data_IF_617612237012
#
_entry.id   IF_617612237012
#
_cell.length_a   1.000
_cell.length_b   1.000
_cell.length_c   1.000
_cell.angle_alpha   90.00
_cell.angle_beta   90.00
_cell.angle_gamma   90.00
#
_symmetry.space_group_name_H-M   'P 1'
#
loop_
_entity.id
_entity.type
_entity.pdbx_description
1 polymer ?
#
# COMPACT_ATOMS: atom_id res chain seq x y z
N UNK A 1 19.05 -3.13 16.15
CA UNK A 1 17.95 -3.13 15.15
C UNK A 1 17.16 -2.19 15.32
N UNK A 2 17.16 -1.05 14.07
CA UNK A 2 17.04 0.39 14.40
C UNK A 2 15.74 -0.52 12.99
N UNK A 3 14.71 -0.49 13.33
CA UNK A 3 13.39 -0.76 12.54
C UNK A 3 13.37 1.04 12.51
N UNK A 4 13.22 0.19 10.94
CA UNK A 4 12.50 1.82 10.13
C UNK A 4 11.16 2.14 10.30
N UNK A 5 10.87 3.36 11.49
CA UNK A 5 9.93 3.55 11.70
C UNK A 5 9.17 4.46 10.53
N UNK A 6 8.33 3.52 9.53
CA UNK A 6 7.82 3.83 8.17
C UNK A 6 6.60 4.99 8.45
N UNK A 7 5.84 4.78 10.13
CA UNK A 7 5.35 5.93 10.06
C UNK A 7 5.70 7.65 10.39
N UNK A 8 6.65 7.35 10.65
CA UNK A 8 7.27 8.77 10.43
C UNK A 8 8.89 8.64 9.53
N UNK A 9 8.52 10.33 9.26
CA UNK A 9 7.82 10.66 8.45
C UNK A 9 6.91 10.34 7.51
N UNK A 10 5.28 10.77 7.07
CA UNK A 10 4.82 9.89 6.50
C UNK A 10 5.72 9.95 5.12
N UNK A 11 5.56 8.91 4.62
CA UNK A 11 6.23 8.48 3.63
C UNK A 11 5.28 8.46 2.34
N UNK A 12 5.62 8.79 1.26
CA UNK A 12 4.89 9.04 0.00
C UNK A 12 5.04 6.97 -0.98
N UNK A 13 4.36 6.45 -0.19
CA UNK A 13 4.93 5.22 -0.87
C UNK A 13 4.25 4.68 -2.13
N UNK A 14 3.67 5.33 -2.86
CA UNK A 14 3.17 5.81 -4.13
C UNK A 14 4.50 5.88 -4.82
N UNK A 15 4.64 7.18 -4.97
CA UNK A 15 5.58 7.99 -5.53
C UNK A 15 7.38 7.13 -5.41
N UNK A 16 7.23 6.47 -3.74
CA UNK A 16 8.08 6.22 -4.38
C UNK A 16 8.42 4.03 -4.71
N UNK A 17 7.17 3.77 -4.73
CA UNK A 17 7.02 2.56 -5.55
C UNK A 17 7.11 3.12 -7.52
N UNK A 18 6.42 3.94 -7.50
CA UNK A 18 6.49 4.60 -8.86
C UNK A 18 7.61 4.55 -9.71
N UNK A 19 8.85 5.24 -8.70
CA UNK A 19 10.28 5.60 -8.96
C UNK A 19 10.86 3.82 -9.37
N UNK A 20 10.66 3.25 -8.54
CA UNK A 20 11.00 1.68 -8.65
C UNK A 20 10.67 1.00 -10.11
N UNK A 21 9.44 1.32 -10.61
CA UNK A 21 8.54 0.77 -11.94
C UNK A 21 7.61 -0.05 -11.40
N UNK A 22 7.15 0.13 -10.31
CA UNK A 22 6.22 -0.45 -9.32
C UNK A 22 4.81 0.44 -9.72
N UNK A 23 3.42 -0.51 -10.60
CA UNK A 23 2.68 0.31 -10.40
C UNK A 23 1.94 0.59 -9.29
N UNK A 24 1.61 1.61 -8.68
CA UNK A 24 0.96 2.13 -7.36
C UNK A 24 0.16 3.04 -7.59
N UNK A 25 -0.59 2.95 -6.19
CA UNK A 25 -1.98 3.61 -6.21
C UNK A 25 -2.19 3.73 -4.52
N UNK A 26 -3.30 4.94 -4.29
CA UNK A 26 -3.46 4.90 -3.10
C UNK A 26 -5.09 4.11 -3.09
N UNK A 27 -5.76 3.86 -2.21
CA UNK A 27 -7.20 3.22 -2.64
C UNK A 27 -7.91 3.43 -0.39
N UNK A 28 -8.81 3.99 -0.97
CA UNK A 28 -9.10 4.90 0.81
C UNK A 28 -10.84 3.67 0.65
N UNK A 29 -11.72 2.87 -0.49
CA UNK A 29 -12.82 2.46 -0.31
C UNK A 29 -12.12 0.89 -0.10
N UNK A 30 -12.67 0.14 0.78
CA UNK A 30 -12.45 -1.35 0.96
C UNK A 30 -13.29 -2.63 -0.01
N UNK A 31 -14.01 -2.03 -0.70
CA UNK A 31 -15.17 -2.52 -1.90
C UNK A 31 -14.12 -2.95 -2.90
N UNK A 32 -13.51 -1.15 -3.48
CA UNK A 32 -12.73 -0.79 -4.01
C UNK A 32 -11.15 -1.80 -4.30
N UNK A 33 -10.84 -1.56 -2.87
CA UNK A 33 -9.84 -2.62 -2.54
C UNK A 33 -9.57 -4.16 -2.77
N UNK A 34 -10.93 -4.51 -2.70
CA UNK A 34 -11.20 -6.76 -2.76
C UNK A 34 -11.12 -6.41 -4.37
N UNK A 35 -11.46 -5.76 -5.43
CA UNK A 35 -11.76 -5.90 -6.41
C UNK A 35 -10.24 -5.80 -6.91
N UNK A 36 -9.25 -4.25 -6.90
CA UNK A 36 -8.54 -4.67 -7.00
C UNK A 36 -7.08 -5.60 -6.55
N UNK A 37 -7.15 -6.23 -5.56
CA UNK A 37 -6.67 -6.79 -5.25
C UNK A 37 -6.81 -8.36 -5.89
N UNK A 38 -7.79 -8.55 -6.13
CA UNK A 38 -8.71 -9.71 -7.52
C UNK A 38 -8.15 -9.46 -8.74
N UNK A 39 -8.08 -8.32 -8.81
CA UNK A 39 -7.10 -8.48 -10.85
C UNK A 39 -5.41 -8.08 -10.29
N UNK A 40 -4.95 -7.92 -9.16
CA UNK A 40 -3.78 -7.85 -9.20
C UNK A 40 -2.95 -9.39 -9.04
N UNK A 41 -3.68 -10.24 -8.35
CA UNK A 41 -3.78 -11.69 -8.33
C UNK A 41 -3.95 -12.32 -9.30
N UNK A 42 -5.00 -11.97 -10.42
CA UNK A 42 -4.54 -12.46 -11.79
C UNK A 42 -3.50 -12.26 -12.69
N UNK A 43 -2.62 -11.09 -12.40
CA UNK A 43 -2.04 -10.61 -13.18
C UNK A 43 -0.46 -11.08 -12.72
N UNK A 44 0.33 -10.81 -13.78
CA UNK A 44 2.32 -10.85 -14.10
C UNK A 44 3.08 -10.21 -13.39
N UNK A 45 2.20 -9.07 -13.11
CA UNK A 45 2.81 -8.28 -12.65
C UNK A 45 3.03 -7.55 -11.05
N UNK A 46 4.15 -6.55 -10.53
CA UNK A 46 3.80 -6.22 -9.16
C UNK A 46 3.15 -4.84 -8.72
N UNK A 47 2.22 -5.54 -8.23
CA UNK A 47 1.52 -3.76 -7.81
C UNK A 47 1.66 -3.63 -6.07
N UNK A 48 1.90 -2.43 -5.91
CA UNK A 48 1.51 -1.60 -4.68
C UNK A 48 -0.22 -0.61 -4.49
N UNK A 49 -0.27 -1.04 -3.22
CA UNK A 49 -1.76 -0.60 -3.06
C UNK A 49 -1.53 0.08 -1.51
N UNK A 50 -1.38 1.57 -1.52
CA UNK A 50 -1.68 2.24 -0.18
C UNK A 50 -2.48 2.12 0.77
N UNK A 51 -3.33 1.50 1.76
CA UNK A 51 -4.39 1.60 2.54
C UNK A 51 -4.40 2.21 3.35
N UNK A 52 -5.18 3.29 3.97
CA UNK A 52 -5.35 3.59 5.07
C UNK A 52 -6.24 2.53 5.94
N UNK A 53 -5.16 3.12 7.43
CA UNK A 53 -5.63 1.46 8.04
C UNK A 53 -5.99 2.58 9.67
N UNK A 54 -6.78 2.18 10.64
CA UNK A 54 -7.04 2.38 11.79
C UNK A 54 -6.18 1.38 12.79
N UNK A 55 -5.39 2.26 13.47
CA UNK A 55 -4.08 1.81 13.99
C UNK A 55 -5.37 1.68 15.86
N UNK A 56 -6.05 1.17 16.13
CA UNK A 56 -6.70 0.14 17.06
C UNK A 56 -5.31 -0.94 17.76
N UNK A 57 -4.72 -0.88 18.74
CA UNK A 57 -4.02 -1.28 19.91
C UNK A 57 -5.21 -2.11 20.34
N UNK A 58 -5.19 -3.55 20.80
CA UNK A 58 -6.06 -3.92 21.35
C UNK A 58 -4.99 -3.32 22.97
N UNK A 59 -6.03 -2.90 24.06
CA UNK A 59 -5.95 -2.58 25.58
C UNK A 59 -5.41 -4.06 26.52
#
# INVERSE_FOLDING_TARGET
FEALDLSQPEIDMVGLAQSLGVEAQRVGDPDELAERVSESLAGDVPRLFDVPIQRTAPT
#
